data_IF_072638563517
#
_entry.id   IF_072638563517
#
_cell.length_a   1.000
_cell.length_b   1.000
_cell.length_c   1.000
_cell.angle_alpha   90.00
_cell.angle_beta   90.00
_cell.angle_gamma   90.00
#
_symmetry.space_group_name_H-M   'P 1'
#
loop_
_entity.id
_entity.type
_entity.pdbx_description
1 polymer ?
#
# COMPACT_ATOMS: atom_id res chain seq x y z
N UNK A 1 31.84 6.98 7.62
CA UNK A 1 30.22 7.08 7.08
C UNK A 1 29.81 6.05 6.08
N UNK A 2 30.34 6.59 4.68
CA UNK A 2 29.93 6.20 3.43
C UNK A 2 30.00 4.59 3.48
N UNK A 3 30.95 3.88 4.19
CA UNK A 3 31.25 2.72 4.15
C UNK A 3 30.49 1.71 5.38
N UNK A 4 29.96 2.64 6.16
CA UNK A 4 29.61 2.09 7.19
C UNK A 4 27.65 2.09 6.86
N UNK A 5 27.56 3.12 6.74
CA UNK A 5 25.96 3.53 6.08
C UNK A 5 25.98 2.36 4.86
N UNK A 6 26.57 2.26 4.24
CA UNK A 6 26.08 1.59 2.83
C UNK A 6 26.12 -0.32 3.33
N UNK A 7 26.91 -0.29 4.57
CA UNK A 7 26.91 -1.81 5.13
C UNK A 7 25.70 -2.22 6.04
N UNK A 8 25.38 -0.85 6.54
CA UNK A 8 24.13 -0.81 7.10
C UNK A 8 22.46 -0.94 6.73
N UNK A 9 22.63 -0.08 5.46
CA UNK A 9 21.67 -0.20 4.46
C UNK A 9 21.44 -1.71 3.48
N UNK A 10 22.21 -1.95 3.15
CA UNK A 10 22.39 -3.37 2.90
C UNK A 10 21.86 -4.74 4.05
N UNK A 11 22.04 -4.23 4.88
CA UNK A 11 21.68 -5.35 6.27
C UNK A 11 20.30 -5.02 6.50
N UNK A 12 19.25 -3.76 6.11
CA UNK A 12 18.26 -3.50 6.25
C UNK A 12 17.31 -4.00 5.43
N UNK A 13 17.93 -4.04 4.00
CA UNK A 13 17.41 -4.28 2.91
C UNK A 13 17.52 -5.59 3.05
N UNK A 14 18.56 -6.49 3.33
CA UNK A 14 18.25 -8.12 2.92
C UNK A 14 17.47 -8.41 4.70
N UNK A 15 16.94 -8.14 5.42
CA UNK A 15 16.84 -8.42 6.70
C UNK A 15 15.11 -7.98 6.29
N UNK A 16 14.68 -6.57 5.74
CA UNK A 16 13.15 -6.46 5.37
C UNK A 16 12.72 -6.96 4.14
N UNK A 17 13.42 -7.54 3.17
CA UNK A 17 13.25 -8.40 2.63
C UNK A 17 13.18 -10.30 2.75
N UNK A 18 14.12 -10.78 3.67
CA UNK A 18 13.07 -11.76 4.20
C UNK A 18 12.40 -11.85 5.15
N UNK A 19 12.11 -10.77 5.68
CA UNK A 19 10.83 -10.92 6.49
C UNK A 19 10.05 -9.95 5.42
N UNK A 20 9.92 -10.21 4.29
CA UNK A 20 8.34 -9.58 3.54
C UNK A 20 7.87 -11.13 3.05
N UNK A 21 9.41 -11.91 2.58
CA UNK A 21 9.12 -13.24 1.97
C UNK A 21 8.46 -13.78 3.09
N UNK A 22 8.97 -14.16 4.55
CA UNK A 22 8.30 -14.57 5.45
C UNK A 22 6.84 -14.38 6.01
N UNK A 23 6.54 -13.55 5.61
CA UNK A 23 5.13 -12.42 5.79
C UNK A 23 4.26 -13.10 4.50
N UNK A 24 4.89 -13.31 3.22
CA UNK A 24 3.90 -13.64 2.06
C UNK A 24 3.47 -14.88 2.20
N UNK A 25 4.52 -15.85 3.23
CA UNK A 25 4.52 -17.02 3.25
C UNK A 25 3.12 -17.67 4.09
N UNK A 26 3.14 -16.90 4.82
CA UNK A 26 1.97 -16.69 6.19
C UNK A 26 0.13 -16.43 6.19
N UNK A 27 0.11 -15.56 4.48
CA UNK A 27 -1.54 -15.36 4.38
C UNK A 27 -2.26 -16.25 3.76
N UNK A 28 -3.36 -16.15 4.53
CA UNK A 28 -4.43 -17.51 4.03
C UNK A 28 -4.85 -17.33 2.50
N UNK A 29 -4.70 -18.36 2.05
CA UNK A 29 -5.29 -18.36 0.19
C UNK A 29 -6.37 -17.54 -0.30
N UNK A 30 -7.79 -17.39 0.92
CA UNK A 30 -8.47 -16.30 0.78
C UNK A 30 -8.39 -14.60 0.45
N UNK A 31 -6.77 -14.40 1.00
CA UNK A 31 -6.29 -13.02 0.47
C UNK A 31 -5.25 -12.68 -0.42
N UNK A 32 -5.27 -13.75 -1.64
CA UNK A 32 -3.63 -13.53 -2.16
C UNK A 32 -4.42 -12.23 -3.61
N UNK A 33 -5.99 -12.38 -3.41
CA UNK A 33 -6.44 -10.92 -4.52
C UNK A 33 -6.44 -9.51 -3.62
N UNK A 34 -6.93 -9.74 -2.35
CA UNK A 34 -6.71 -8.65 -1.76
C UNK A 34 -4.89 -7.90 -1.53
N UNK A 35 -4.38 -8.98 -1.59
CA UNK A 35 -2.72 -8.67 -1.17
C UNK A 35 -2.21 -8.10 -1.91
N UNK A 36 -2.57 -8.48 -3.32
CA UNK A 36 -2.16 -8.25 -4.56
C UNK A 36 -2.36 -6.42 -5.07
N UNK A 37 -3.81 -6.43 -4.16
CA UNK A 37 -4.09 -4.98 -4.52
C UNK A 37 -3.23 -3.88 -3.52
N UNK A 38 -2.86 -4.65 -1.97
CA UNK A 38 -2.70 -3.63 -1.18
C UNK A 38 -0.91 -3.53 -0.92
N UNK A 39 -0.12 -4.65 -1.85
CA UNK A 39 0.96 -4.17 -2.74
C UNK A 39 0.99 -3.53 -3.60
N UNK A 40 0.57 -3.44 -4.99
CA UNK A 40 0.48 -2.61 -5.77
C UNK A 40 0.06 -0.84 -5.24
N UNK A 41 -1.06 -0.91 -3.85
CA UNK A 41 -0.77 0.82 -3.03
C UNK A 41 0.39 1.00 -2.30
N UNK A 42 0.99 0.06 -1.85
CA UNK A 42 2.07 0.03 -0.97
C UNK A 42 3.30 0.56 -1.99
N UNK A 43 3.22 0.37 -3.14
CA UNK A 43 4.59 0.85 -4.52
C UNK A 43 4.45 2.73 -3.94
N UNK A 44 3.37 2.98 -3.88
CA UNK A 44 3.10 4.59 -4.00
C UNK A 44 4.17 5.34 -2.99
N UNK A 45 5.16 4.33 -1.86
CA UNK A 45 6.19 4.88 -1.41
C UNK A 45 7.40 5.81 -2.37
N UNK A 46 7.31 5.41 -3.65
CA UNK A 46 7.89 6.36 -4.69
C UNK A 46 7.86 7.87 -4.46
N UNK A 47 6.46 8.00 -3.93
CA UNK A 47 5.52 9.54 -3.38
C UNK A 47 7.04 10.08 -2.41
N UNK A 48 7.66 9.72 -2.10
CA UNK A 48 8.41 10.39 -0.73
C UNK A 48 9.67 10.24 -1.22
N UNK A 49 10.10 9.72 -2.16
CA UNK A 49 11.11 10.33 -3.00
C UNK A 49 10.78 11.12 -3.61
N UNK A 50 10.22 11.12 -4.67
CA UNK A 50 9.47 11.96 -5.08
C UNK A 50 9.38 13.70 -4.46
N UNK A 51 9.12 13.66 -3.17
CA UNK A 51 8.79 15.14 -2.13
C UNK A 51 10.53 15.40 -1.84
N UNK A 52 11.39 13.97 -2.20
CA UNK A 52 12.78 14.53 -1.47
C UNK A 52 13.25 15.32 -2.47
N UNK A 53 13.02 14.79 -3.66
CA UNK A 53 13.94 15.57 -4.94
C UNK A 53 13.18 17.19 -5.47
N UNK A 54 11.74 16.82 -4.99
CA UNK A 54 11.55 18.53 -5.00
C UNK A 54 11.66 19.35 -4.48
N UNK A 55 12.22 19.20 -3.32
CA UNK A 55 12.94 19.53 -1.98
C UNK A 55 14.34 20.02 -2.51
N UNK A 56 14.62 19.47 -3.36
CA UNK A 56 16.64 19.99 -3.88
C UNK A 56 16.12 20.59 -4.96
N UNK A 57 15.20 20.40 -5.83
CA UNK A 57 15.14 21.10 -7.27
C UNK A 57 15.32 22.70 -7.82
N UNK A 58 16.90 22.97 -8.26
CA UNK A 58 16.86 24.15 -8.92
C UNK A 58 16.55 23.99 -10.37
N UNK A 59 15.73 23.72 -11.14
CA UNK A 59 15.27 24.02 -12.56
C UNK A 59 14.15 23.74 -12.25
N UNK A 60 13.20 24.68 -13.21
CA UNK A 60 11.87 24.51 -13.55
C UNK A 60 11.74 23.25 -14.07
N UNK A 61 11.62 22.45 -14.61
CA UNK A 61 11.81 21.33 -15.51
C UNK A 61 12.03 20.01 -14.32
N UNK A 62 12.59 19.86 -13.47
CA UNK A 62 13.02 19.15 -12.32
C UNK A 62 11.77 19.07 -11.50
N UNK A 63 10.81 20.44 -11.36
CA UNK A 63 9.80 20.87 -10.60
C UNK A 63 8.49 20.01 -11.03
N UNK A 64 8.07 20.27 -12.45
CA UNK A 64 7.67 20.12 -13.13
C UNK A 64 7.79 18.24 -12.76
N UNK A 65 8.23 17.87 -13.30
CA UNK A 65 8.82 16.41 -13.29
C UNK A 65 7.73 15.90 -11.71
N UNK A 66 8.74 16.29 -10.73
CA UNK A 66 8.63 16.11 -9.66
C UNK A 66 7.08 16.40 -9.22
N UNK A 67 6.13 16.91 -9.52
CA UNK A 67 4.97 17.32 -9.28
C UNK A 67 4.02 16.54 -10.41
N UNK A 68 4.49 15.78 -11.15
CA UNK A 68 3.80 14.87 -11.62
C UNK A 68 3.94 13.54 -11.49
N UNK A 69 5.29 13.40 -11.22
CA UNK A 69 5.08 12.00 -9.92
C UNK A 69 4.71 12.13 -9.08
N UNK A 70 4.34 13.07 -8.07
CA UNK A 70 3.58 12.88 -7.02
C UNK A 70 2.04 13.03 -7.25
N UNK A 71 1.69 13.53 -8.28
CA UNK A 71 0.05 13.34 -8.92
C UNK A 71 0.23 11.60 -9.24
N UNK A 72 0.89 11.30 -9.90
CA UNK A 72 0.79 9.87 -10.33
C UNK A 72 1.07 8.64 -9.03
N UNK A 73 1.84 9.20 -8.11
CA UNK A 73 2.40 8.52 -7.16
C UNK A 73 0.98 8.48 -5.86
N UNK A 74 0.32 9.50 -5.87
CA UNK A 74 -0.95 9.91 -5.16
C UNK A 74 -2.15 8.98 -5.51
N UNK A 75 -2.32 8.93 -7.29
CA UNK A 75 -3.48 8.20 -7.80
C UNK A 75 -3.01 6.79 -7.22
N UNK A 76 -1.41 5.90 -7.32
CA UNK A 76 -1.70 5.15 -6.86
C UNK A 76 -2.16 4.61 -5.45
N UNK A 77 -2.01 5.42 -4.77
CA UNK A 77 -2.18 5.51 -3.40
C UNK A 77 -3.17 5.20 -2.91
N UNK A 78 -4.14 6.19 -3.66
CA UNK A 78 -5.71 5.80 -3.08
C UNK A 78 -6.40 5.13 -4.06
N UNK A 79 -5.63 5.16 -4.87
CA UNK A 79 -7.01 4.30 -6.15
C UNK A 79 -6.54 2.92 -5.62
N UNK A 80 -5.25 2.64 -5.07
CA UNK A 80 -5.00 1.02 -3.92
C UNK A 80 -5.78 0.96 -3.22
N UNK A 81 -5.82 1.82 -2.14
CA UNK A 81 -6.47 1.44 -0.97
C UNK A 81 -8.03 1.51 -1.19
N UNK A 82 -8.20 2.15 -1.55
CA UNK A 82 -9.66 2.33 -2.36
C UNK A 82 -10.61 1.44 -2.64
N UNK A 83 -9.66 0.88 -3.31
CA UNK A 83 -9.91 -1.09 -4.27
C UNK A 83 -9.60 -2.03 -3.62
N UNK A 84 -8.52 -1.93 -2.43
CA UNK A 84 -8.13 -2.65 -1.56
C UNK A 84 -9.35 -2.65 -0.34
N UNK A 85 -10.09 -1.94 0.50
CA UNK A 85 -10.42 -1.52 0.85
C UNK A 85 -12.02 -1.85 0.66
N UNK A 86 -12.55 -1.85 -0.74
CA UNK A 86 -13.83 -2.46 -1.42
C UNK A 86 -13.85 -4.11 -0.99
N UNK A 87 -12.73 -4.43 -1.30
CA UNK A 87 -12.16 -6.03 -1.47
C UNK A 87 -12.14 -6.59 -0.21
N UNK A 88 -12.02 -6.27 0.74
CA UNK A 88 -11.69 -6.53 2.41
C UNK A 88 -13.11 -6.25 2.87
N UNK A 89 -13.90 -5.10 2.50
CA UNK A 89 -15.48 -5.07 3.02
C UNK A 89 -16.61 -6.51 2.48
N UNK A 90 -16.13 -7.07 1.23
CA UNK A 90 -16.71 -8.63 1.14
C UNK A 90 -16.52 -9.17 1.67
N UNK A 91 -15.55 -9.43 2.94
CA UNK A 91 -14.62 -10.44 3.41
C UNK A 91 -15.83 -10.53 5.24
N UNK A 92 -16.33 -9.17 5.25
CA UNK A 92 -16.82 -9.19 6.61
C UNK A 92 -18.51 -9.07 6.21
N UNK A 93 -18.84 -9.78 7.10
CA UNK A 93 -20.20 -10.80 6.98
C UNK A 93 -21.21 -9.09 7.87
N UNK A 94 -22.08 -9.19 6.66
CA UNK A 94 -23.19 -7.83 7.05
C UNK A 94 -23.42 -8.21 8.66
N UNK A 95 -23.28 -7.96 9.22
CA UNK A 95 -24.00 -8.50 10.71
C UNK A 95 -25.85 -7.75 10.21
N UNK A 96 -26.18 -7.04 9.64
CA UNK A 96 -27.11 -6.17 9.28
C UNK A 96 -28.44 -7.12 9.06
N UNK A 97 -27.71 -8.35 8.20
CA UNK A 97 -28.93 -9.25 7.91
C UNK A 97 -29.15 -10.47 9.01
N UNK A 98 -29.18 -10.26 10.11
CA UNK A 98 -29.73 -11.03 11.28
C UNK A 98 -30.78 -10.12 12.20
N UNK A 99 -31.07 -9.02 11.84
CA UNK A 99 -32.56 -8.10 12.40
C UNK A 99 -33.01 -8.11 11.26
N UNK A 100 -33.24 -8.63 10.24
CA UNK A 100 -34.55 -8.47 9.04
C UNK A 100 -34.66 -9.95 9.32
N UNK A 101 -34.22 -11.14 9.19
CA UNK A 101 -34.74 -12.79 9.04
C UNK A 101 -35.78 -12.18 10.95
N UNK A 102 -35.54 -11.95 11.51
CA UNK A 102 -36.17 -12.03 13.30
C UNK A 102 -37.49 -11.18 12.91
N UNK A 103 -37.72 -10.20 11.98
CA UNK A 103 -39.26 -9.68 11.97
C UNK A 103 -39.90 -10.00 11.28
N UNK A 104 -39.64 -11.39 10.40
CA UNK A 104 -40.76 -11.83 8.99
C UNK A 104 -41.13 -13.17 9.82
N UNK A 105 -40.34 -13.73 10.70
CA UNK A 105 -40.37 -15.01 11.48
C UNK A 105 -42.08 -14.43 12.91
N UNK A 106 -41.96 -13.30 13.06
CA UNK A 106 -42.61 -12.63 14.09
C UNK A 106 -44.46 -12.20 13.53
N UNK A 107 -44.71 -12.27 12.09
CA UNK A 107 -45.99 -11.68 11.56
C UNK A 107 -46.55 -13.13 12.01
#
# INVERSE_FOLDING_TARGET
>A
MLASDLITNLLIFLLASLLGLELIRHVSKLLHTPLMSLTNAISSVAMVAALIVLSYADRTFIVVLAVLAIACASTNAIGGFMITERILRMFKRDDNKKNDSKRDDKK
#
